data_IF_834815449094
#
_entry.id   IF_834815449094
#
_cell.length_a   1.000
_cell.length_b   1.000
_cell.length_c   1.000
_cell.angle_alpha   90.00
_cell.angle_beta   90.00
_cell.angle_gamma   90.00
#
_symmetry.space_group_name_H-M   'P 1'
#
loop_
_entity.id
_entity.type
_entity.pdbx_description
1 polymer ?
#
# COMPACT_ATOMS: atom_id res chain seq x y z
N UNK A 1 1.18 6.11 -18.13
CA UNK A 1 1.25 5.54 -16.83
C UNK A 1 -0.41 6.51 -16.65
N UNK A 2 -0.58 4.89 -15.77
CA UNK A 2 -2.32 5.63 -15.71
C UNK A 2 -2.80 5.09 -13.91
N UNK A 3 -3.20 5.72 -13.08
CA UNK A 3 -3.77 5.23 -11.51
C UNK A 3 -5.08 5.26 -11.67
N UNK A 4 -6.07 4.11 -11.22
CA UNK A 4 -7.09 3.97 -11.51
C UNK A 4 -7.63 3.98 -10.01
N UNK A 5 -8.87 4.27 -9.57
CA UNK A 5 -8.99 3.74 -8.13
C UNK A 5 -9.59 2.07 -8.33
N UNK A 6 -9.36 1.32 -6.89
CA UNK A 6 -9.52 0.31 -6.68
C UNK A 6 -10.75 0.07 -6.62
N UNK A 7 -11.56 -0.85 -7.32
CA UNK A 7 -13.55 -0.67 -7.15
C UNK A 7 -13.58 -2.05 -7.53
N UNK A 8 -14.74 -2.44 -7.01
CA UNK A 8 -15.39 -4.02 -7.13
C UNK A 8 -15.25 -4.34 -8.49
N UNK A 9 -14.82 -3.49 -9.81
CA UNK A 9 -14.41 -4.07 -11.14
C UNK A 9 -13.21 -4.83 -11.73
N UNK A 10 -12.50 -3.87 -10.63
CA UNK A 10 -10.43 -4.41 -10.92
C UNK A 10 -10.03 -5.21 -10.10
N UNK A 11 -10.87 -5.57 -8.56
CA UNK A 11 -10.68 -6.29 -7.53
C UNK A 11 -10.11 -7.33 -7.75
N UNK A 12 -10.83 -8.20 -8.58
CA UNK A 12 -10.48 -9.45 -8.85
C UNK A 12 -8.94 -9.54 -9.59
N UNK A 13 -8.44 -8.59 -10.46
CA UNK A 13 -7.37 -9.21 -11.13
C UNK A 13 -6.36 -8.07 -10.36
N UNK A 14 -6.49 -7.48 -9.01
CA UNK A 14 -5.49 -7.37 -8.18
C UNK A 14 -5.49 -8.20 -6.93
N UNK A 15 -6.48 -9.29 -6.92
CA UNK A 15 -6.18 -9.96 -5.77
C UNK A 15 -5.56 -11.46 -6.15
N UNK A 16 -5.71 -11.45 -7.80
CA UNK A 16 -4.75 -12.83 -8.52
C UNK A 16 -3.73 -12.46 -8.33
N UNK A 17 -3.16 -10.95 -8.39
CA UNK A 17 -2.11 -10.50 -8.85
C UNK A 17 -1.26 -10.85 -7.39
N UNK A 18 -1.91 -10.63 -6.56
CA UNK A 18 -1.16 -10.19 -5.06
C UNK A 18 -0.83 -11.45 -4.40
N UNK A 19 -2.09 -12.44 -5.28
CA UNK A 19 -1.85 -13.90 -4.36
C UNK A 19 -0.89 -14.62 -5.09
N UNK A 20 -0.26 -14.79 -6.73
CA UNK A 20 0.53 -14.79 -7.20
C UNK A 20 1.94 -14.43 -6.88
N UNK A 21 2.21 -13.10 -6.55
CA UNK A 21 3.39 -12.51 -5.93
C UNK A 21 3.64 -12.80 -5.04
N UNK A 22 3.06 -12.82 -3.93
CA UNK A 22 3.45 -13.03 -2.19
C UNK A 22 3.59 -14.70 -2.07
N UNK A 23 2.93 -15.50 -2.72
CA UNK A 23 3.22 -17.08 -3.04
C UNK A 23 4.50 -17.29 -3.57
N UNK A 24 4.41 -16.79 -4.27
CA UNK A 24 5.45 -17.31 -5.22
C UNK A 24 6.79 -16.50 -4.72
N UNK A 25 6.99 -15.14 -4.58
CA UNK A 25 7.93 -14.48 -4.56
C UNK A 25 8.17 -13.99 -2.96
N UNK A 26 7.60 -14.09 -2.17
CA UNK A 26 7.50 -13.48 -0.70
C UNK A 26 6.83 -14.38 0.63
N UNK A 27 6.99 -15.63 0.02
CA UNK A 27 6.70 -16.97 0.49
C UNK A 27 5.24 -16.96 1.55
N UNK A 28 4.77 -16.35 1.09
CA UNK A 28 3.13 -16.20 1.61
C UNK A 28 2.54 -17.92 0.71
N UNK A 29 1.22 -17.85 1.93
CA UNK A 29 0.39 -18.57 1.73
C UNK A 29 -1.15 -17.84 1.59
N UNK A 30 -1.25 -17.27 0.71
CA UNK A 30 -2.29 -16.75 0.64
C UNK A 30 -3.56 -17.03 -0.55
N UNK A 31 -4.93 -17.77 0.23
CA UNK A 31 -5.81 -18.20 -0.73
C UNK A 31 -6.45 -16.58 -1.42
N UNK A 32 -7.43 -16.98 -2.14
CA UNK A 32 -7.68 -15.99 -2.56
C UNK A 32 -9.05 -15.16 -2.07
N UNK A 33 -9.62 -16.31 -1.03
CA UNK A 33 -10.65 -15.75 -0.36
C UNK A 33 -9.91 -14.87 1.12
N UNK A 34 -8.60 -15.21 1.36
CA UNK A 34 -7.74 -14.06 2.55
C UNK A 34 -7.60 -13.15 1.85
N UNK A 35 -6.66 -13.06 0.60
CA UNK A 35 -6.35 -11.88 -0.05
C UNK A 35 -7.94 -10.67 -0.42
N UNK A 36 -9.03 -11.69 -0.50
CA UNK A 36 -10.25 -10.45 -0.73
C UNK A 36 -10.40 -10.33 0.37
N UNK A 37 -10.66 -10.67 1.72
CA UNK A 37 -11.12 -10.02 2.46
C UNK A 37 -10.02 -9.09 2.82
N UNK A 38 -8.79 -9.49 3.23
CA UNK A 38 -7.87 -8.26 3.42
C UNK A 38 -7.60 -6.82 2.60
N UNK A 39 -7.93 -6.98 1.58
CA UNK A 39 -7.87 -6.14 0.44
C UNK A 39 -9.34 -5.15 -0.19
N UNK A 40 -10.52 -6.13 0.24
CA UNK A 40 -11.67 -5.80 0.11
C UNK A 40 -11.79 -4.70 1.57
N UNK A 41 -11.36 -5.06 2.94
CA UNK A 41 -11.47 -4.57 3.73
C UNK A 41 -10.97 -3.17 4.46
N UNK A 42 -9.84 -2.61 3.46
CA UNK A 42 -9.45 -1.31 3.42
C UNK A 42 -9.94 -0.83 1.99
N UNK A 43 -10.32 -1.65 0.97
CA UNK A 43 -10.78 -0.69 0.39
C UNK A 43 -12.56 -0.28 0.36
N UNK A 44 -12.68 -0.53 1.15
CA UNK A 44 -14.11 -0.16 1.48
C UNK A 44 -14.48 0.62 3.19
N UNK A 45 -13.41 0.62 3.82
CA UNK A 45 -13.32 1.44 4.64
C UNK A 45 -13.45 2.78 5.27
N UNK A 46 -14.01 3.68 5.62
CA UNK A 46 -14.49 5.30 5.37
C UNK A 46 -12.75 5.80 5.52
N UNK A 47 -13.09 6.15 4.26
CA UNK A 47 -11.84 7.23 4.11
C UNK A 47 -11.00 6.62 3.29
N UNK A 48 -11.21 5.49 2.39
CA UNK A 48 -10.61 4.60 2.24
C UNK A 48 -9.86 5.50 0.63
N UNK A 49 -8.49 5.35 0.40
CA UNK A 49 -8.12 6.05 -1.19
C UNK A 49 -6.48 5.18 -1.78
N UNK A 50 -7.47 4.05 -2.58
CA UNK A 50 -6.64 2.69 -2.98
C UNK A 50 -6.62 2.90 -4.53
N UNK A 51 -5.58 2.91 -5.02
CA UNK A 51 -5.69 2.30 -6.40
C UNK A 51 -4.77 1.67 -6.97
N UNK A 52 -5.32 1.64 -8.28
CA UNK A 52 -4.08 0.53 -9.56
C UNK A 52 -3.27 0.91 -10.41
N UNK A 53 -2.01 0.98 -10.16
CA UNK A 53 -0.99 1.23 -11.37
C UNK A 53 -1.37 0.49 -12.71
N UNK A 54 -1.46 1.40 -14.08
CA UNK A 54 -1.17 0.65 -14.70
C UNK A 54 -0.16 0.96 -16.00
N UNK A 55 0.75 0.55 -16.66
CA UNK A 55 1.66 0.62 -17.69
C UNK A 55 1.66 0.49 -18.80
N UNK A 56 1.33 1.02 -19.99
CA UNK A 56 0.78 0.41 -20.99
C UNK A 56 0.04 -0.67 -20.96
N UNK A 57 -1.00 -0.16 -20.53
CA UNK A 57 -2.18 -1.13 -20.57
C UNK A 57 -1.96 -2.64 -19.49
N UNK A 58 -0.86 -2.70 -18.93
CA UNK A 58 -0.43 -3.57 -18.13
C UNK A 58 -0.83 -3.37 -16.07
N UNK A 59 -1.32 -4.18 -15.29
CA UNK A 59 -1.40 -3.78 -14.43
C UNK A 59 0.07 -3.81 -13.79
N UNK A 60 0.99 -3.00 -12.92
CA UNK A 60 1.83 -3.12 -12.53
C UNK A 60 1.79 -2.94 -11.22
N UNK A 61 1.04 -2.58 -10.16
CA UNK A 61 0.96 -3.16 -8.96
C UNK A 61 0.06 -2.02 -8.48
N UNK A 62 -0.29 -1.68 -6.97
CA UNK A 62 -1.35 -1.30 -6.02
C UNK A 62 -1.08 -0.67 -4.97
N UNK A 63 -1.76 0.18 -4.37
CA UNK A 63 -1.67 1.24 -3.39
C UNK A 63 -3.13 0.65 -2.28
N UNK A 64 -2.88 0.98 -1.27
CA UNK A 64 -4.01 0.89 -0.18
C UNK A 64 -3.86 1.29 1.00
N UNK A 65 -4.99 2.19 1.08
CA UNK A 65 -5.01 2.71 2.35
C UNK A 65 -6.12 3.88 2.56
N UNK A 66 -5.56 4.80 3.74
CA UNK A 66 -6.97 5.52 4.05
C UNK A 66 -6.36 6.64 5.05
N UNK A 67 -7.49 8.03 4.87
CA UNK A 67 -7.46 9.02 5.47
C UNK A 67 -7.74 8.33 7.10
N UNK A 68 -6.93 9.22 7.81
CA UNK A 68 -6.80 9.05 9.54
C UNK A 68 -7.10 10.71 9.83
N UNK A 69 -7.94 10.71 10.75
CA UNK A 69 -8.23 12.18 11.57
C UNK A 69 -7.42 12.54 12.94
N UNK A 70 -6.87 13.30 12.72
CA UNK A 70 -6.44 13.39 14.51
C UNK A 70 -6.87 14.88 14.93
N UNK A 71 -6.64 15.38 15.64
CA UNK A 71 -7.12 16.27 16.36
C UNK A 71 -6.37 17.95 16.23
N UNK A 72 -5.28 17.94 15.79
CA UNK A 72 -4.50 19.06 14.79
C UNK A 72 -4.21 19.08 12.85
N UNK A 73 -4.44 17.39 12.51
CA UNK A 73 -4.21 17.53 11.24
C UNK A 73 -4.69 16.05 10.85
N UNK A 74 -4.58 16.35 9.59
CA UNK A 74 -4.95 15.35 8.73
C UNK A 74 -3.69 14.14 8.11
N UNK A 75 -4.09 12.60 8.46
CA UNK A 75 -2.91 12.09 8.29
C UNK A 75 -3.72 11.13 6.61
N UNK A 76 -2.78 10.26 6.15
CA UNK A 76 -3.12 9.02 4.96
C UNK A 76 -2.11 7.86 5.62
N UNK A 77 -2.94 6.95 5.66
CA UNK A 77 -1.92 5.67 6.30
C UNK A 77 -1.70 4.89 5.23
N UNK A 78 -1.01 4.64 4.60
CA UNK A 78 -0.31 3.36 3.86
C UNK A 78 -0.47 2.12 4.29
N UNK A 79 -1.16 1.64 3.82
CA UNK A 79 -1.29 0.33 4.23
C UNK A 79 -0.68 -0.96 3.53
N UNK A 80 -0.66 -0.49 2.01
CA UNK A 80 0.39 -1.49 1.51
C UNK A 80 0.68 -0.84 -0.19
N UNK A 81 1.58 -0.82 -0.01
CA UNK A 81 2.38 -0.22 -1.30
C UNK A 81 2.58 -1.76 -2.03
N UNK A 82 2.57 -2.43 -3.56
CA UNK A 82 2.71 -3.03 -4.42
C UNK A 82 3.22 -3.55 -5.50
N UNK A 83 4.47 -3.34 -6.18
CA UNK A 83 4.57 -3.59 -7.71
C UNK A 83 5.22 -5.10 -7.76
N UNK A 84 4.32 -5.58 -9.12
CA UNK A 84 4.34 -6.69 -9.04
C UNK A 84 6.31 -7.55 -9.59
N UNK A 85 6.29 -8.24 -9.03
CA UNK A 85 7.57 -8.91 -9.62
C UNK A 85 8.29 -8.70 -11.02
N UNK A 86 7.48 -9.14 -12.02
CA UNK A 86 8.14 -8.81 -13.38
C UNK A 86 7.94 -7.05 -13.71
N UNK A 87 7.67 -6.18 -13.15
CA UNK A 87 7.90 -5.01 -13.16
C UNK A 87 8.46 -3.75 -11.67
N UNK A 88 9.27 -4.56 -11.11
CA UNK A 88 10.52 -4.33 -10.22
C UNK A 88 11.79 -3.57 -11.21
N UNK A 89 12.27 -2.60 -9.74
CA UNK A 89 13.21 -2.05 -10.29
C UNK A 89 13.50 -1.14 -12.01
N UNK A 90 11.98 -0.15 -12.21
CA UNK A 90 12.12 0.20 -13.13
C UNK A 90 11.55 2.04 -12.29
N UNK A 91 11.60 2.02 -10.94
CA UNK A 91 10.86 3.38 -10.66
C UNK A 91 9.54 3.36 -10.67
N UNK A 92 8.78 2.16 -10.80
CA UNK A 92 7.49 2.66 -10.92
C UNK A 92 6.73 2.52 -9.17
N UNK A 93 7.53 2.13 -8.38
CA UNK A 93 7.43 2.32 -6.79
C UNK A 93 7.51 3.74 -5.98
N UNK A 94 8.65 4.47 -6.63
CA UNK A 94 8.70 5.40 -6.53
C UNK A 94 7.58 6.28 -7.24
N UNK A 95 7.49 6.16 -8.36
CA UNK A 95 6.37 7.00 -8.83
C UNK A 95 4.99 7.15 -8.92
N UNK A 96 4.84 5.92 -7.86
CA UNK A 96 3.30 5.85 -7.05
C UNK A 96 3.29 6.68 -5.86
N UNK A 97 4.43 6.38 -5.16
CA UNK A 97 4.58 7.27 -4.33
C UNK A 97 4.21 8.23 -3.99
N UNK A 98 5.00 9.29 -5.13
CA UNK A 98 4.77 10.96 -5.80
C UNK A 98 3.60 11.15 -5.85
N UNK A 99 2.77 10.07 -7.01
CA UNK A 99 1.32 10.17 -7.29
C UNK A 99 0.48 10.35 -5.89
N UNK A 100 0.74 9.16 -5.00
CA UNK A 100 0.03 9.26 -3.93
C UNK A 100 0.13 10.81 -2.90
N UNK A 101 1.35 11.12 -3.40
CA UNK A 101 1.70 11.84 -1.93
C UNK A 101 1.00 13.35 -2.69
N UNK A 102 0.91 13.71 -3.83
CA UNK A 102 -0.05 14.37 -4.67
C UNK A 102 -1.40 14.53 -4.43
N UNK A 103 -1.84 13.14 -4.71
CA UNK A 103 -3.34 13.02 -4.28
C UNK A 103 -3.63 13.41 -2.90
N UNK A 104 -2.93 13.02 -2.02
CA UNK A 104 -3.37 13.15 -0.20
C UNK A 104 -2.84 14.37 -0.14
N UNK A 105 -2.08 15.09 -0.69
CA UNK A 105 -1.80 16.77 -0.13
C UNK A 105 -2.81 17.52 -0.98
N UNK A 106 -3.56 17.35 -1.55
CA UNK A 106 -4.77 17.96 -2.23
C UNK A 106 -6.15 17.30 -1.32
N UNK A 107 -6.14 16.75 -1.00
CA UNK A 107 -7.03 16.51 0.09
C UNK A 107 -6.46 17.17 1.83
N UNK A 108 -5.87 17.48 1.76
CA UNK A 108 -5.35 18.25 2.74
C UNK A 108 -4.86 17.56 4.01
N UNK A 109 -4.28 16.61 3.43
CA UNK A 109 -2.93 15.54 4.39
C UNK A 109 -1.59 16.39 4.78
N UNK A 110 -1.63 15.83 5.99
CA UNK A 110 -0.21 16.94 6.25
C UNK A 110 0.85 16.13 6.90
N UNK A 111 0.48 14.69 7.47
CA UNK A 111 1.65 13.36 7.68
C UNK A 111 1.13 12.17 6.79
N UNK A 112 1.99 11.56 6.20
CA UNK A 112 1.74 10.55 5.32
C UNK A 112 2.63 9.18 6.34
N UNK A 113 1.54 8.26 6.92
CA UNK A 113 2.48 6.78 7.39
C UNK A 113 2.18 5.80 7.19
N UNK A 114 2.96 4.71 7.04
CA UNK A 114 2.98 3.72 7.08
C UNK A 114 4.05 3.08 7.91
N UNK A 115 3.79 1.58 8.02
CA UNK A 115 4.85 0.59 8.96
C UNK A 115 5.51 -0.36 7.41
N UNK A 116 7.22 -0.11 8.19
CA UNK A 116 8.19 -0.47 6.83
C UNK A 116 8.54 -1.95 7.40
N UNK A 117 8.07 -2.82 6.49
CA UNK A 117 9.71 -3.68 7.06
C UNK A 117 10.78 -3.63 7.31
N UNK A 118 11.18 -3.75 8.55
CA UNK A 118 12.48 -3.15 9.11
C UNK A 118 13.76 -4.12 8.90
N UNK A 119 14.13 -3.55 7.60
CA UNK A 119 15.50 -4.35 6.64
C UNK A 119 16.07 -2.60 5.65
N UNK A 120 17.21 -3.33 5.57
CA UNK A 120 18.10 -2.29 4.62
C UNK A 120 17.02 -2.05 3.85
N UNK A 121 16.60 -2.50 3.00
CA UNK A 121 16.33 -2.29 1.63
C UNK A 121 15.09 -1.69 1.80
N UNK A 122 13.98 -2.18 2.46
CA UNK A 122 13.05 -0.85 2.74
C UNK A 122 13.02 0.43 3.25
N UNK A 123 14.05 0.49 4.56
CA UNK A 123 14.44 1.65 5.02
C UNK A 123 14.72 2.56 4.22
N UNK A 124 15.51 1.99 3.62
CA UNK A 124 16.65 2.73 2.35
C UNK A 124 15.21 3.91 1.15
N UNK A 125 14.36 2.78 0.88
CA UNK A 125 13.54 3.19 -0.10
C UNK A 125 12.46 4.62 0.58
N UNK A 126 11.88 4.07 1.72
CA UNK A 126 11.11 5.28 2.23
C UNK A 126 11.85 6.57 2.91
N UNK A 127 13.37 6.15 3.30
CA UNK A 127 14.18 7.28 3.72
C UNK A 127 14.39 8.22 2.55
N UNK A 128 14.57 7.63 1.53
CA UNK A 128 14.35 8.56 0.16
C UNK A 128 13.57 9.32 -0.13
N UNK A 129 12.54 9.11 0.52
CA UNK A 129 10.76 9.93 0.22
C UNK A 129 11.05 10.71 1.59
N UNK A 130 12.01 11.18 2.50
CA UNK A 130 11.81 12.27 3.31
C UNK A 130 10.92 11.43 4.54
N UNK A 131 10.75 9.98 4.63
CA UNK A 131 10.24 8.91 5.90
C UNK A 131 10.89 8.94 6.94
N UNK A 132 10.42 8.81 8.22
CA UNK A 132 11.40 9.20 9.17
C UNK A 132 10.67 7.77 9.92
N UNK A 133 11.98 7.27 11.08
CA UNK A 133 11.23 6.36 12.14
C UNK A 133 10.72 7.15 13.02
N UNK A 134 9.34 7.20 13.59
CA UNK A 134 8.90 7.87 14.54
C UNK A 134 9.47 6.81 15.55
N UNK A 135 9.77 7.77 17.20
CA UNK A 135 10.56 7.30 18.10
C UNK A 135 9.80 7.18 19.52
N UNK A 136 8.59 8.13 19.25
CA UNK A 136 7.22 7.77 20.02
C UNK A 136 6.34 6.87 20.02
N UNK A 137 6.27 5.86 19.09
CA UNK A 137 5.55 4.52 18.83
C UNK A 137 6.66 3.48 18.57
N UNK A 138 5.85 2.23 19.15
CA UNK A 138 6.85 0.83 18.43
C UNK A 138 4.93 -0.07 18.05
N UNK A 139 5.35 -0.57 17.17
CA UNK A 139 4.30 -1.71 16.89
C UNK A 139 4.27 -2.77 17.98
N UNK A 140 3.54 -3.20 18.37
CA UNK A 140 3.59 -4.64 18.94
C UNK A 140 2.50 -5.48 18.85
N UNK A 141 3.00 -6.47 19.47
CA UNK A 141 1.89 -7.99 19.09
C UNK A 141 2.04 -8.85 20.32
N UNK A 142 0.83 -9.56 20.55
CA UNK A 142 0.82 -10.48 21.20
C UNK A 142 -0.21 -11.60 20.35
N UNK A 143 0.64 -13.10 20.38
CA UNK A 143 -0.19 -13.99 19.81
C UNK A 143 -1.37 -14.54 20.62
N UNK A 144 -1.85 -14.91 20.42
CA UNK A 144 -3.42 -15.74 21.43
C UNK A 144 -3.48 -16.63 20.96
N UNK A 145 -3.12 -17.87 22.02
CA UNK A 145 -3.06 -18.96 22.23
C UNK A 145 -3.88 -19.46 22.83
N UNK A 146 -4.71 -20.85 22.65
CA UNK A 146 -5.64 -21.54 23.09
C UNK A 146 -4.88 -21.96 24.41
#
# INVERSE_FOLDING_TARGET
MEYIKLTEENIDSVIKAYVDYYNNYEDGCWTYEKAYKRIHQVMTIEGSESFVQYVDGKMTGFVMGYYKEFDDLRAYYLAEIVIFKEYQNRGYGAEFLEYMENVVRQNGVKLLELDSVNDEHHMHFYKKFGFYTASNFVSMGKFLED
#
